data_IF_261675651057
#
_entry.id   IF_261675651057
#
_cell.length_a   1.000
_cell.length_b   1.000
_cell.length_c   1.000
_cell.angle_alpha   90.00
_cell.angle_beta   90.00
_cell.angle_gamma   90.00
#
_symmetry.space_group_name_H-M   'P 1'
#
loop_
_entity.id
_entity.type
_entity.pdbx_description
1 polymer ?
#
# COMPACT_ATOMS: atom_id res chain seq x y z
N UNK A 1 -14.67 1.11 -1.47
CA UNK A 1 -14.21 0.50 -0.24
C UNK A 1 -15.05 -0.58 0.34
N UNK A 2 -14.43 -1.35 0.84
CA UNK A 2 -15.30 -2.75 1.19
C UNK A 2 -16.17 -2.47 3.07
N UNK A 3 -17.22 -3.30 3.64
CA UNK A 3 -16.74 -3.32 5.01
C UNK A 3 -16.10 -4.23 5.24
N UNK A 4 -15.27 -3.64 6.39
CA UNK A 4 -14.35 -4.04 7.29
C UNK A 4 -12.99 -4.01 7.09
N UNK A 5 -12.90 -3.24 5.88
CA UNK A 5 -11.46 -2.03 5.52
C UNK A 5 -11.03 -1.58 6.75
N UNK A 6 -9.54 -1.76 6.39
CA UNK A 6 -8.85 -1.19 7.92
C UNK A 6 -8.12 -0.03 6.87
N UNK A 7 -8.69 1.13 7.54
CA UNK A 7 -8.51 2.65 6.89
C UNK A 7 -6.81 2.94 7.75
N UNK A 8 -5.59 3.46 7.57
CA UNK A 8 -4.91 4.26 7.90
C UNK A 8 -4.88 6.01 7.84
N UNK A 9 -4.49 6.64 8.98
CA UNK A 9 -4.55 7.91 8.75
C UNK A 9 -3.31 8.38 7.89
N UNK A 10 -3.18 9.04 7.05
CA UNK A 10 -2.85 10.06 5.95
C UNK A 10 -0.85 10.39 6.98
N UNK A 11 0.08 10.46 6.63
CA UNK A 11 1.28 10.32 7.28
C UNK A 11 1.42 9.77 9.29
N UNK A 12 0.71 9.07 9.42
CA UNK A 12 0.79 8.19 10.65
C UNK A 12 0.48 6.75 10.33
N UNK A 13 0.82 6.12 11.73
CA UNK A 13 0.70 4.22 11.72
C UNK A 13 -0.45 3.93 11.80
N UNK A 14 -1.41 4.97 12.63
CA UNK A 14 -2.68 4.31 13.41
C UNK A 14 -3.32 4.20 12.58
N UNK A 15 -4.51 3.32 12.51
CA UNK A 15 -5.34 2.67 11.68
C UNK A 15 -6.68 2.16 12.46
N UNK A 16 -7.84 2.02 11.90
CA UNK A 16 -9.02 1.39 12.65
C UNK A 16 -9.75 0.84 11.34
N UNK A 17 -10.66 0.02 11.84
CA UNK A 17 -11.71 -0.65 10.94
C UNK A 17 -12.48 0.20 10.32
N UNK A 18 -13.27 0.23 8.72
CA UNK A 18 -14.76 1.12 8.55
C UNK A 18 -15.72 -0.05 8.79
N UNK A 19 -17.12 0.44 9.47
CA UNK A 19 -17.93 0.01 9.54
C UNK A 19 -19.05 0.08 8.44
N UNK A 20 -20.56 -0.59 8.46
CA UNK A 20 -20.93 -0.34 7.17
C UNK A 20 -21.77 1.29 7.29
N UNK A 21 -21.90 1.74 8.73
CA UNK A 21 -22.61 2.95 8.78
C UNK A 21 -21.69 4.20 8.69
N UNK A 22 -20.61 4.29 8.46
CA UNK A 22 -19.07 5.04 7.93
C UNK A 22 -18.60 5.01 7.01
N UNK A 23 -19.23 4.14 5.89
CA UNK A 23 -18.56 4.04 4.70
C UNK A 23 -18.51 5.55 4.00
N UNK A 24 -19.90 6.07 3.90
CA UNK A 24 -19.79 6.86 3.08
C UNK A 24 -18.76 8.12 3.35
N UNK A 25 -18.79 8.51 4.91
CA UNK A 25 -18.16 9.54 5.04
C UNK A 25 -16.56 9.34 4.76
N UNK A 26 -16.12 8.05 5.42
CA UNK A 26 -14.94 6.96 5.39
C UNK A 26 -14.54 7.42 3.70
N UNK A 27 -15.04 7.08 2.90
CA UNK A 27 -14.98 7.09 1.07
C UNK A 27 -14.57 8.06 0.97
N UNK A 28 -15.31 9.61 1.05
CA UNK A 28 -15.42 10.81 0.79
C UNK A 28 -13.50 11.30 1.33
N UNK A 29 -13.26 10.76 2.89
CA UNK A 29 -12.04 11.08 3.17
C UNK A 29 -10.99 10.09 2.72
N UNK A 30 -11.02 9.25 2.16
CA UNK A 30 -10.17 8.78 1.19
C UNK A 30 -9.93 9.18 0.12
N UNK A 31 -10.97 9.49 -0.43
CA UNK A 31 -10.58 10.69 -1.75
C UNK A 31 -9.71 11.66 -1.54
N UNK A 32 -10.69 12.41 -0.24
CA UNK A 32 -9.39 13.39 0.03
C UNK A 32 -8.41 13.22 0.42
N UNK A 33 -7.53 11.81 0.45
CA UNK A 33 -6.12 11.50 0.83
C UNK A 33 -6.06 11.64 2.46
N UNK A 34 -6.81 11.61 3.24
CA UNK A 34 -6.61 11.51 4.69
C UNK A 34 -6.63 10.44 5.51
N UNK A 35 -7.66 9.13 4.42
CA UNK A 35 -7.32 7.92 5.21
C UNK A 35 -6.54 6.91 3.81
N UNK A 36 -6.29 6.17 4.29
CA UNK A 36 -5.13 4.87 3.17
C UNK A 36 -6.01 3.93 3.60
N UNK A 37 -6.54 3.09 2.32
CA UNK A 37 -6.87 2.00 2.26
C UNK A 37 -5.77 1.18 2.57
N UNK A 38 -5.48 -0.21 3.29
CA UNK A 38 -4.22 -1.01 3.31
C UNK A 38 -4.65 -2.10 3.12
N UNK A 39 -3.77 -3.17 2.63
CA UNK A 39 -3.80 -4.36 2.53
C UNK A 39 -2.95 -4.74 3.90
N UNK A 40 -3.35 -6.18 4.50
CA UNK A 40 -2.62 -7.03 5.21
C UNK A 40 -0.89 -7.21 4.67
N UNK A 41 0.00 -7.06 5.56
CA UNK A 41 1.15 -7.83 5.80
C UNK A 41 1.31 -9.12 6.65
N UNK A 42 0.73 -10.22 6.47
CA UNK A 42 0.49 -11.07 6.93
C UNK A 42 1.52 -11.91 8.05
N UNK A 43 0.91 -12.28 8.90
CA UNK A 43 1.44 -12.92 10.14
C UNK A 43 0.91 -13.24 11.21
N UNK A 44 1.46 -13.56 12.54
CA UNK A 44 0.99 -13.99 13.63
C UNK A 44 -0.53 -13.22 13.90
N UNK A 45 -1.39 -13.49 14.97
CA UNK A 45 -2.23 -12.66 14.96
C UNK A 45 -3.57 -12.12 14.15
N UNK A 46 -4.39 -11.02 14.57
CA UNK A 46 -5.47 -10.86 13.34
C UNK A 46 -4.59 -9.64 12.13
N UNK A 47 -5.16 -10.04 11.47
CA UNK A 47 -4.65 -9.00 10.04
C UNK A 47 -5.44 -7.74 10.40
N UNK A 48 -6.09 -7.21 11.35
CA UNK A 48 -6.83 -6.13 11.39
C UNK A 48 -7.72 -5.94 10.46
N UNK A 49 -8.15 -6.25 8.94
CA UNK A 49 -9.39 -6.34 8.30
C UNK A 49 -10.07 -7.09 9.32
N UNK A 50 -11.71 -6.50 8.76
CA UNK A 50 -12.81 -7.64 8.88
C UNK A 50 -13.54 -7.78 8.04
N UNK A 51 -15.02 -8.96 8.00
CA UNK A 51 -15.85 -9.27 7.02
C UNK A 51 -15.58 -9.58 6.07
N UNK A 52 -16.09 -8.31 5.02
CA UNK A 52 -15.80 -8.79 3.47
C UNK A 52 -14.29 -8.43 2.96
N UNK A 53 -13.98 -7.25 3.41
CA UNK A 53 -12.14 -6.91 3.41
C UNK A 53 -11.38 -8.05 3.36
N UNK A 54 -11.33 -8.82 5.03
CA UNK A 54 -10.62 -9.68 5.29
C UNK A 54 -11.19 -11.20 4.52
N UNK A 55 -11.95 -11.02 4.41
CA UNK A 55 -12.60 -12.45 3.29
C UNK A 55 -11.73 -12.33 2.25
N UNK A 56 -11.86 -10.93 1.45
CA UNK A 56 -11.38 -10.68 0.08
C UNK A 56 -9.47 -11.03 -0.11
N UNK A 57 -8.97 -10.67 1.33
CA UNK A 57 -6.94 -10.17 1.91
C UNK A 57 -7.30 -12.00 1.77
N UNK A 58 -7.74 -12.82 2.64
CA UNK A 58 -7.47 -13.92 2.78
C UNK A 58 -7.50 -15.06 1.48
N UNK A 59 -8.58 -14.45 0.67
CA UNK A 59 -9.03 -15.02 -0.86
C UNK A 59 -7.56 -14.57 -1.86
N UNK A 60 -6.86 -13.67 -1.76
CA UNK A 60 -6.15 -13.17 -2.43
C UNK A 60 -5.08 -13.66 -2.11
N UNK A 61 -4.46 -14.60 -1.27
CA UNK A 61 -3.47 -15.66 -1.14
C UNK A 61 -3.57 -17.21 -0.76
N UNK A 62 -4.74 -17.31 -0.78
CA UNK A 62 -5.34 -18.53 -0.47
C UNK A 62 -4.36 -19.88 -0.72
N UNK A 63 -3.73 -19.69 -1.95
CA UNK A 63 -2.62 -20.75 -2.33
C UNK A 63 -1.26 -20.68 -1.74
N UNK A 64 -0.90 -19.28 -1.15
CA UNK A 64 0.06 -19.00 -0.75
C UNK A 64 0.29 -19.76 1.16
N UNK A 65 0.06 -20.65 1.22
CA UNK A 65 -0.41 -21.16 2.59
C UNK A 65 1.10 -21.50 3.05
N UNK A 66 1.67 -22.00 2.44
CA UNK A 66 3.28 -22.32 3.22
C UNK A 66 4.09 -21.24 3.87
N UNK A 67 3.73 -19.77 2.77
CA UNK A 67 4.54 -18.45 3.51
C UNK A 67 3.70 -18.11 4.93
N UNK A 68 2.61 -18.39 4.65
CA UNK A 68 1.87 -17.88 5.66
C UNK A 68 1.72 -18.48 7.26
N UNK A 69 2.35 -19.84 7.01
CA UNK A 69 2.29 -20.99 8.50
C UNK A 69 3.73 -20.56 8.53
N UNK A 70 4.88 -20.02 7.87
CA UNK A 70 6.46 -19.80 8.58
C UNK A 70 6.25 -18.29 8.96
N UNK A 71 4.99 -17.59 8.43
CA UNK A 71 5.48 -16.23 9.03
C UNK A 71 4.58 -16.24 10.59
N UNK A 72 3.54 -17.29 10.66
CA UNK A 72 3.28 -17.41 11.90
C UNK A 72 4.41 -18.01 12.89
N UNK A 73 4.80 -19.26 12.70
CA UNK A 73 5.70 -19.72 13.35
C UNK A 73 6.94 -19.06 13.49
N UNK A 74 7.17 -18.23 12.90
CA UNK A 74 8.80 -17.13 13.31
C UNK A 74 7.91 -15.98 14.32
N UNK A 75 6.35 -15.93 14.54
CA UNK A 75 5.77 -15.03 14.81
C UNK A 75 5.99 -13.13 14.85
N UNK A 76 6.18 -13.18 13.48
CA UNK A 76 6.06 -12.05 13.12
C UNK A 76 4.40 -11.29 12.48
N UNK A 77 4.44 -10.70 14.00
CA UNK A 77 3.00 -10.02 14.00
C UNK A 77 2.62 -9.33 12.08
N UNK A 78 1.62 -9.87 12.38
CA UNK A 78 0.31 -9.31 11.06
C UNK A 78 0.70 -7.61 11.52
N UNK A 79 0.73 -6.63 10.13
CA UNK A 79 0.60 -5.19 9.81
C UNK A 79 -0.20 -4.84 8.96
N UNK A 80 -0.55 -4.06 9.04
CA UNK A 80 -1.01 -2.69 7.98
C UNK A 80 0.18 -1.98 6.81
N UNK A 81 -0.31 -2.10 6.07
CA UNK A 81 0.40 -0.97 4.95
C UNK A 81 -0.34 -0.65 3.82
N UNK A 82 -0.13 0.76 3.38
CA UNK A 82 -0.91 0.88 2.58
C UNK A 82 -1.24 0.38 1.20
N UNK A 83 -2.07 0.65 0.53
CA UNK A 83 -1.99 0.06 -0.63
C UNK A 83 -1.78 1.53 -2.03
N UNK A 84 -1.87 2.30 -1.65
CA UNK A 84 -1.78 3.27 -2.47
C UNK A 84 -0.65 4.27 -2.60
N UNK A 85 0.37 4.21 -2.80
CA UNK A 85 1.60 5.51 -2.51
C UNK A 85 1.10 6.99 -3.42
N UNK A 86 1.38 8.23 -2.83
CA UNK A 86 1.18 9.38 -3.25
C UNK A 86 2.26 10.07 -3.22
N UNK A 87 3.12 10.42 -4.59
CA UNK A 87 4.66 11.08 -4.19
C UNK A 87 4.43 12.33 -3.69
N UNK A 88 4.81 13.26 -2.85
CA UNK A 88 4.39 14.26 -2.58
C UNK A 88 5.46 15.53 -2.72
N UNK A 89 5.06 16.46 -3.79
CA UNK A 89 5.88 17.83 -4.52
C UNK A 89 6.50 16.91 -5.54
N UNK A 90 5.71 15.95 -6.10
CA UNK A 90 6.09 15.58 -7.50
C UNK A 90 5.96 17.02 -8.28
N UNK A 91 7.51 16.86 -9.23
CA UNK A 91 7.65 17.74 -10.03
C UNK A 91 8.53 17.07 -11.22
N UNK A 92 8.70 17.34 -12.50
CA UNK A 92 9.08 16.96 -13.46
C UNK A 92 9.43 18.00 -14.60
N UNK A 93 11.01 18.01 -15.23
CA UNK A 93 11.11 18.87 -15.97
C UNK A 93 11.93 17.93 -17.13
N UNK A 94 11.48 18.31 -18.47
CA UNK A 94 12.06 17.72 -20.00
C UNK A 94 13.18 18.49 -20.40
N UNK A 95 14.75 17.58 -20.51
CA UNK A 95 15.19 18.19 -21.32
C UNK A 95 15.56 18.11 -22.91
N UNK A 96 14.73 16.84 -23.05
CA UNK A 96 14.88 17.05 -24.32
C UNK A 96 13.44 16.31 -25.05
N UNK A 97 13.01 15.55 -25.82
CA UNK A 97 11.90 14.62 -25.99
C UNK A 97 12.26 13.52 -25.81
N UNK A 98 12.80 12.70 -25.39
CA UNK A 98 13.36 11.15 -24.80
C UNK A 98 14.19 11.35 -23.36
N UNK A 99 14.45 12.38 -22.82
CA UNK A 99 14.72 12.57 -21.35
C UNK A 99 13.85 13.92 -20.47
N UNK A 100 13.53 12.90 -19.10
CA UNK A 100 13.02 13.98 -17.86
C UNK A 100 13.47 13.54 -16.66
N UNK A 101 13.41 14.87 -16.27
CA UNK A 101 14.05 14.50 -14.47
C UNK A 101 12.90 14.46 -13.89
N UNK A 102 12.72 13.45 -12.73
CA UNK A 102 11.47 13.56 -11.96
C UNK A 102 12.42 13.59 -10.76
N UNK A 103 11.32 14.58 -9.84
CA UNK A 103 11.75 14.73 -8.47
C UNK A 103 10.44 14.43 -7.41
N UNK A 104 10.36 14.11 -6.41
CA UNK A 104 9.34 13.78 -5.52
C UNK A 104 10.12 13.34 -4.14
N UNK A 105 9.50 13.31 -3.16
CA UNK A 105 9.34 12.88 -1.88
C UNK A 105 9.02 11.56 -1.28
N UNK A 106 9.03 10.44 -0.75
CA UNK A 106 8.01 9.30 -0.60
C UNK A 106 8.37 9.25 0.89
N UNK A 107 7.44 8.60 1.45
CA UNK A 107 8.00 8.09 2.96
C UNK A 107 8.33 6.91 2.90
N UNK A 108 9.43 6.44 4.18
CA UNK A 108 10.16 5.35 4.32
C UNK A 108 9.36 4.10 4.05
N UNK A 109 9.96 2.90 3.80
CA UNK A 109 9.79 2.18 2.97
C UNK A 109 9.16 2.17 2.17
N UNK A 110 8.75 3.23 0.88
CA UNK A 110 8.25 3.32 -0.09
C UNK A 110 9.30 3.41 -1.34
N UNK A 111 9.11 2.98 -1.95
CA UNK A 111 10.07 2.71 -3.43
C UNK A 111 9.87 3.70 -4.62
N UNK A 112 10.90 4.40 -5.36
CA UNK A 112 10.90 5.06 -6.39
C UNK A 112 10.82 4.43 -7.46
N UNK A 113 11.02 3.04 -7.60
CA UNK A 113 10.67 1.99 -9.15
C UNK A 113 9.25 2.07 -8.80
N UNK A 114 8.36 1.96 -8.13
CA UNK A 114 6.85 1.42 -7.70
C UNK A 114 6.10 3.06 -8.43
N UNK A 115 6.76 4.10 -8.24
CA UNK A 115 6.37 5.32 -9.10
C UNK A 115 6.68 5.24 -10.66
N UNK A 116 8.02 4.81 -11.18
CA UNK A 116 9.06 4.68 -12.40
C UNK A 116 8.23 3.65 -13.25
N UNK A 117 7.75 2.89 -12.55
CA UNK A 117 6.64 1.58 -12.93
C UNK A 117 5.51 1.52 -13.80
N UNK A 118 4.72 2.66 -13.36
CA UNK A 118 3.83 3.43 -13.74
C UNK A 118 3.58 4.19 -14.78
N UNK A 119 5.20 4.69 -14.88
CA UNK A 119 5.60 5.81 -16.34
C UNK A 119 5.87 5.06 -17.93
N UNK A 120 6.87 3.74 -17.27
CA UNK A 120 7.61 2.94 -18.46
C UNK A 120 7.66 1.50 -18.40
N UNK A 121 7.53 0.96 -19.45
CA UNK A 121 8.21 -0.53 -19.25
C UNK A 121 9.77 -0.65 -19.38
N UNK A 122 10.38 -1.05 -18.41
CA UNK A 122 11.43 -1.31 -17.98
C UNK A 122 11.79 -3.09 -18.17
N UNK A 123 12.26 -3.13 -19.37
CA UNK A 123 12.57 -5.07 -19.83
C UNK A 123 14.16 -4.93 -19.66
N UNK A 124 14.52 -5.32 -18.32
CA UNK A 124 16.29 -5.96 -18.01
C UNK A 124 16.77 -5.14 -16.59
N UNK A 125 17.35 -5.79 -15.85
CA UNK A 125 18.10 -5.60 -14.70
C UNK A 125 18.80 -4.12 -14.52
N UNK A 126 18.05 -3.06 -14.95
CA UNK A 126 18.53 -1.33 -15.18
C UNK A 126 18.25 -0.39 -13.90
N UNK A 127 17.88 -1.17 -12.69
CA UNK A 127 17.55 -0.54 -11.34
C UNK A 127 18.89 -0.35 -10.89
N UNK A 128 20.37 0.21 -11.56
CA UNK A 128 21.65 0.33 -11.00
C UNK A 128 20.87 1.99 -10.00
N UNK A 129 20.07 1.68 -8.79
CA UNK A 129 20.06 2.73 -7.97
C UNK A 129 20.94 2.52 -7.58
N UNK A 130 21.94 3.75 -8.05
CA UNK A 130 22.63 4.13 -6.84
C UNK A 130 22.33 5.13 -5.59
N UNK A 131 22.69 4.41 -4.25
CA UNK A 131 22.70 5.35 -2.86
C UNK A 131 22.83 6.37 -3.03
#
# INVERSE_FOLDING_TARGET
MLDGDALQLAGRGSWFVVTPEELEVSQARVHNRELMITAALPGSGDWGSQRDALAAEQAAIAEETSLQALLVREKVEAARRAMLLYPQQLSWNWWDDVTVELRFWLPAGSFATSVVRELINTTGDYANIAE
#
